data_IF_190319454075
#
_entry.id   IF_190319454075
#
_cell.length_a   1.000
_cell.length_b   1.000
_cell.length_c   1.000
_cell.angle_alpha   90.00
_cell.angle_beta   90.00
_cell.angle_gamma   90.00
#
_symmetry.space_group_name_H-M   'P 1'
#
loop_
_entity.id
_entity.type
_entity.pdbx_description
1 polymer ?
#
# COMPACT_ATOMS: atom_id res chain seq x y z
N UNK A 1 4.48 11.95 -12.83
CA UNK A 1 4.31 11.83 -11.17
C UNK A 1 4.52 10.27 -10.75
N UNK A 2 5.59 10.45 -10.02
CA UNK A 2 6.18 9.34 -9.40
C UNK A 2 4.88 8.94 -8.34
N UNK A 3 5.26 7.20 -8.62
CA UNK A 3 3.96 6.50 -8.03
C UNK A 3 3.85 7.19 -6.48
N UNK A 4 5.04 6.65 -5.53
CA UNK A 4 5.18 7.30 -4.22
C UNK A 4 4.61 8.49 -3.88
N UNK A 5 4.81 10.03 -4.86
CA UNK A 5 4.46 11.46 -5.15
C UNK A 5 2.48 10.95 -5.32
N UNK A 6 2.13 10.08 -5.82
CA UNK A 6 0.94 9.77 -6.29
C UNK A 6 -0.10 9.98 -5.05
N UNK A 7 0.75 8.76 -4.52
CA UNK A 7 0.26 7.76 -3.45
C UNK A 7 0.21 8.75 -2.08
N UNK A 8 1.49 9.46 -1.45
CA UNK A 8 1.53 10.71 -0.64
C UNK A 8 0.24 11.77 -1.04
N UNK A 9 0.24 12.14 -2.31
CA UNK A 9 -0.75 13.62 -1.87
C UNK A 9 -2.04 13.10 -2.40
N UNK A 10 -2.36 11.67 -2.36
CA UNK A 10 -3.96 10.68 -1.97
C UNK A 10 -4.17 10.82 -0.73
N UNK A 11 -2.92 9.81 0.16
CA UNK A 11 -3.09 9.89 1.68
C UNK A 11 -3.22 11.07 2.56
N UNK A 12 -2.73 12.20 1.99
CA UNK A 12 -2.67 13.35 2.92
C UNK A 12 -4.19 14.08 3.00
N UNK A 13 -5.08 13.61 2.10
CA UNK A 13 -6.44 14.11 2.40
C UNK A 13 -7.33 13.27 3.14
N UNK A 14 -6.76 12.13 3.75
CA UNK A 14 -7.30 10.73 4.43
C UNK A 14 -7.36 10.91 6.02
N UNK A 15 -7.40 10.23 6.37
CA UNK A 15 -7.44 9.99 7.67
C UNK A 15 -7.08 8.16 8.40
N UNK A 16 -8.37 7.27 8.13
CA UNK A 16 -8.15 5.93 8.06
C UNK A 16 -8.56 5.25 6.62
N UNK A 17 -7.78 4.32 6.73
CA UNK A 17 -7.43 3.33 5.53
C UNK A 17 -7.65 1.66 5.85
N UNK A 18 -8.27 1.18 4.86
CA UNK A 18 -8.27 -0.45 4.68
C UNK A 18 -7.69 -0.90 3.30
N UNK A 19 -7.13 -1.90 2.76
CA UNK A 19 -6.32 -2.39 1.93
C UNK A 19 -6.11 -4.16 1.94
N UNK A 20 -6.47 -3.98 0.03
CA UNK A 20 -6.43 -5.41 -0.15
C UNK A 20 -5.32 -5.98 -0.65
N UNK A 21 -4.81 -7.03 -0.17
CA UNK A 21 -3.65 -7.54 -1.08
C UNK A 21 -3.98 -8.35 -2.46
N UNK A 22 -3.17 -8.93 -3.03
CA UNK A 22 -3.21 -9.69 -4.75
C UNK A 22 -4.04 -10.77 -4.29
N UNK A 23 -3.70 -11.68 -3.30
CA UNK A 23 -4.98 -12.49 -2.54
C UNK A 23 -6.11 -12.29 -1.68
N UNK A 24 -6.15 -11.25 -1.63
CA UNK A 24 -7.77 -10.57 -0.75
C UNK A 24 -7.02 -9.70 0.15
N UNK A 25 -8.25 -9.62 1.49
CA UNK A 25 -8.48 -8.23 2.39
C UNK A 25 -7.35 -8.92 3.80
N UNK A 26 -6.59 -7.82 4.29
CA UNK A 26 -5.87 -8.24 5.34
C UNK A 26 -7.11 -8.37 6.68
N UNK A 27 -7.19 -9.48 7.29
CA UNK A 27 -8.27 -9.48 8.06
C UNK A 27 -9.71 -9.21 7.80
N UNK A 28 -10.16 -8.62 8.77
CA UNK A 28 -11.89 -7.78 8.11
C UNK A 28 -11.88 -6.80 8.12
N UNK A 29 -12.54 -6.50 6.27
CA UNK A 29 -12.81 -4.81 6.19
C UNK A 29 -13.50 -4.59 7.13
N UNK A 30 -13.21 -3.00 7.77
CA UNK A 30 -14.49 -2.14 8.70
C UNK A 30 -13.62 -2.62 10.27
N UNK A 31 -13.31 -3.40 10.13
CA UNK A 31 -12.65 -3.92 11.39
C UNK A 31 -11.08 -3.72 11.95
N UNK A 32 -10.73 -3.75 10.53
CA UNK A 32 -9.13 -3.23 10.58
C UNK A 32 -8.79 -2.10 9.43
N UNK A 33 -8.94 -1.22 10.44
CA UNK A 33 -8.74 0.86 9.58
C UNK A 33 -7.50 0.58 10.63
N UNK A 34 -6.47 1.46 9.62
CA UNK A 34 -5.01 1.77 10.01
C UNK A 34 -4.62 3.54 9.39
N UNK A 35 -4.00 4.01 10.03
CA UNK A 35 -2.94 5.15 9.95
C UNK A 35 -2.10 5.03 8.79
N UNK A 36 -1.62 5.84 7.82
CA UNK A 36 -0.45 5.62 7.01
C UNK A 36 0.20 6.51 7.82
N UNK A 37 1.46 6.16 8.75
CA UNK A 37 2.25 6.86 9.51
C UNK A 37 3.34 7.70 7.99
N UNK A 38 3.43 7.07 7.01
CA UNK A 38 4.93 7.49 6.15
C UNK A 38 4.68 7.10 5.24
N UNK A 39 5.18 7.65 4.13
CA UNK A 39 5.60 6.88 2.41
C UNK A 39 6.88 7.02 2.49
N UNK A 40 7.76 6.06 1.92
CA UNK A 40 9.33 6.08 1.83
C UNK A 40 9.62 5.93 0.36
N UNK A 41 10.70 6.75 -0.29
CA UNK A 41 10.92 6.51 -1.46
C UNK A 41 12.38 5.97 -1.57
N UNK A 42 11.75 4.57 -2.06
CA UNK A 42 13.63 3.85 -1.99
C UNK A 42 14.12 3.79 -3.30
N UNK A 43 15.57 3.37 -3.14
CA UNK A 43 15.95 2.95 -4.83
C UNK A 43 15.23 2.41 -5.94
N UNK A 44 14.49 1.72 -5.49
CA UNK A 44 14.05 0.34 -6.42
C UNK A 44 12.43 0.27 -6.34
N UNK A 45 11.86 1.59 -5.54
CA UNK A 45 10.40 1.18 -5.61
C UNK A 45 10.00 2.75 -4.27
N UNK A 46 9.32 2.02 -3.82
CA UNK A 46 8.43 2.53 -2.58
C UNK A 46 7.69 1.65 -1.15
N UNK A 47 7.87 2.06 0.02
CA UNK A 47 7.33 1.98 0.87
C UNK A 47 6.48 2.28 1.65
N UNK A 48 5.53 1.88 1.83
CA UNK A 48 3.61 2.49 2.88
C UNK A 48 3.76 2.04 4.38
N UNK A 49 3.91 2.82 5.12
CA UNK A 49 4.32 2.10 6.81
C UNK A 49 3.17 2.34 7.34
N UNK A 50 2.32 1.61 7.93
CA UNK A 50 0.66 1.57 8.43
C UNK A 50 0.72 1.69 9.52
N UNK A 51 -0.20 2.15 10.50
CA UNK A 51 -0.35 1.57 12.00
C UNK A 51 0.50 0.16 12.35
N UNK A 52 0.19 0.01 13.72
CA UNK A 52 0.48 -1.85 13.69
C UNK A 52 1.34 -2.39 13.20
N UNK A 53 2.55 -1.33 13.03
CA UNK A 53 3.69 -2.13 12.59
C UNK A 53 3.70 -3.00 11.16
N UNK A 54 2.78 -2.77 10.20
CA UNK A 54 2.28 -2.90 9.16
C UNK A 54 3.22 -2.16 7.68
N UNK A 55 3.95 -3.01 6.73
CA UNK A 55 4.69 -2.15 5.88
C UNK A 55 4.20 -3.21 4.28
N UNK A 56 4.07 -2.04 3.39
CA UNK A 56 3.57 -2.71 1.91
C UNK A 56 4.85 -1.97 1.39
N UNK A 57 5.72 -3.25 1.41
CA UNK A 57 6.97 -2.91 -0.03
C UNK A 57 6.65 -2.63 -1.69
N UNK A 58 6.91 -1.89 -2.13
CA UNK A 58 7.06 -1.87 -3.31
C UNK A 58 8.01 -2.05 -4.47
N UNK A 59 8.69 -3.21 -4.91
CA UNK A 59 10.04 -2.65 -5.62
C UNK A 59 9.48 -3.25 -7.31
N UNK A 60 10.55 -2.35 -7.71
CA UNK A 60 10.30 -1.76 -9.35
C UNK A 60 9.45 -0.80 -9.52
N UNK A 61 9.29 -0.89 -11.08
CA UNK A 61 7.82 0.66 -11.34
C UNK A 61 6.62 0.23 -11.56
N UNK A 62 6.11 0.45 -9.76
CA UNK A 62 5.01 0.26 -9.95
C UNK A 62 3.87 1.24 -9.93
N UNK A 63 2.98 1.29 -10.71
CA UNK A 63 1.51 1.79 -11.49
C UNK A 63 0.91 2.26 -10.35
N UNK A 64 0.11 3.64 -10.50
CA UNK A 64 -0.80 3.58 -9.27
C UNK A 64 -2.38 4.50 -10.34
N UNK A 65 -3.03 3.98 -9.91
CA UNK A 65 -4.70 4.74 -10.54
C UNK A 65 -5.47 5.14 -9.49
N UNK A 66 -5.76 6.35 -9.60
CA UNK A 66 -6.59 7.16 -8.39
C UNK A 66 -8.27 6.95 -8.93
N UNK A 67 -8.89 6.18 -8.30
CA UNK A 67 -10.49 6.13 -8.88
C UNK A 67 -11.20 6.85 -7.83
N UNK A 68 -10.41 8.11 -6.97
CA UNK A 68 -11.61 8.90 -6.46
C UNK A 68 -11.45 8.05 -4.83
N UNK A 69 -12.18 7.13 -4.41
CA UNK A 69 -12.57 6.57 -3.46
C UNK A 69 -10.91 5.22 -2.56
N UNK A 70 -10.69 4.95 -3.58
CA UNK A 70 -9.57 4.00 -3.25
C UNK A 70 -8.04 4.53 -4.78
N UNK A 71 -7.00 3.90 -4.22
CA UNK A 71 -6.36 3.95 -5.41
C UNK A 71 -5.72 2.35 -5.57
N UNK A 72 -5.31 2.72 -6.79
CA UNK A 72 -4.88 0.77 -7.21
C UNK A 72 -3.63 0.86 -7.67
N UNK A 73 -2.68 -0.05 -6.41
CA UNK A 73 -1.46 -0.05 -7.05
C UNK A 73 -0.88 -1.50 -7.69
N UNK A 74 -0.26 -1.39 -8.91
CA UNK A 74 -0.37 -2.66 -9.96
C UNK A 74 1.56 -2.43 -10.55
N UNK A 75 1.71 -3.46 -11.13
CA UNK A 75 2.71 -2.99 -12.49
C UNK A 75 4.47 -3.36 -11.72
N UNK A 76 4.23 -3.44 -10.16
CA UNK A 76 5.48 -3.78 -9.52
C UNK A 76 5.80 -5.24 -9.59
N UNK A 77 7.44 -5.29 -9.82
CA UNK A 77 8.31 -6.25 -9.71
C UNK A 77 8.14 -7.64 -8.61
N UNK A 78 7.74 -6.61 -7.61
CA UNK A 78 7.53 -7.36 -6.22
C UNK A 78 6.53 -6.39 -5.58
N UNK A 79 5.86 -7.07 -4.24
CA UNK A 79 4.83 -6.50 -3.45
C UNK A 79 5.38 -7.49 -2.43
N UNK A 80 5.84 -6.74 -1.04
CA UNK A 80 5.97 -7.68 0.15
C UNK A 80 4.93 -6.68 1.44
N UNK A 81 4.38 -7.82 2.12
CA UNK A 81 3.71 -7.23 3.17
C UNK A 81 4.43 -7.66 4.87
N UNK A 82 4.98 -6.77 5.37
CA UNK A 82 5.34 -6.98 6.30
C UNK A 82 4.50 -6.87 7.40
N UNK A 83 4.28 -7.54 8.47
CA UNK A 83 4.05 -6.85 10.23
C UNK A 83 5.29 -7.09 11.43
N UNK A 84 5.31 -6.49 11.75
CA UNK A 84 6.29 -6.48 13.23
C UNK A 84 7.72 -6.69 12.33
N UNK A 85 8.16 -5.74 11.37
CA UNK A 85 9.30 -6.27 10.42
C UNK A 85 9.71 -7.72 10.01
N UNK A 86 8.88 -8.33 10.42
CA UNK A 86 8.68 -10.39 9.29
C UNK A 86 7.66 -10.35 8.30
N UNK A 87 8.16 -10.69 7.07
CA UNK A 87 7.88 -10.76 5.53
C UNK A 87 6.80 -11.97 5.99
N UNK A 88 5.63 -11.79 5.87
CA UNK A 88 4.38 -12.48 6.03
C UNK A 88 4.21 -12.83 4.58
N UNK A 89 4.24 -12.24 3.49
CA UNK A 89 3.57 -12.58 1.97
C UNK A 89 4.62 -11.71 0.81
N UNK A 90 4.71 -12.40 -0.09
CA UNK A 90 5.52 -11.52 -1.35
C UNK A 90 4.72 -11.97 -2.79
N UNK A 91 4.47 -10.69 -3.09
CA UNK A 91 3.89 -10.89 -4.50
C UNK A 91 4.90 -10.44 -5.55
N UNK A 92 4.75 -11.49 -6.77
CA UNK A 92 5.32 -11.03 -8.01
C UNK A 92 4.03 -10.68 -9.55
N UNK A 93 2.70 -10.66 -8.71
CA UNK A 93 1.47 -10.58 -9.66
C UNK A 93 0.18 -9.83 -8.78
N UNK A 94 -0.27 -8.72 -9.58
CA UNK A 94 -1.80 -8.70 -8.73
C UNK A 94 -1.53 -7.19 -8.89
N UNK A 95 -2.86 -7.03 -7.64
CA UNK A 95 -3.09 -5.27 -7.25
C UNK A 95 -2.94 -5.31 -5.92
N UNK A 96 -2.86 -4.15 -5.18
CA UNK A 96 -3.04 -3.64 -3.90
C UNK A 96 -3.55 -2.65 -3.64
N UNK A 97 -5.00 -2.77 -3.42
CA UNK A 97 -5.74 -1.67 -3.51
C UNK A 97 -5.80 -1.10 -2.30
N UNK A 98 -5.75 0.42 -1.64
CA UNK A 98 -5.90 1.37 -1.05
C UNK A 98 -7.09 1.68 -1.09
N UNK A 99 -7.93 1.66 0.29
CA UNK A 99 -9.31 2.45 0.47
C UNK A 99 -9.09 3.36 1.53
N UNK A 100 -9.66 4.60 1.26
CA UNK A 100 -9.23 5.64 2.37
C UNK A 100 -10.52 6.64 2.79
N UNK A 101 -10.56 6.89 4.13
CA UNK A 101 -11.69 7.91 4.05
C UNK A 101 -11.01 9.50 5.05
#
# INVERSE_FOLDING_TARGET
>A
MNAAETVTKWVSKRSSFYFFLPDGPYGRPFDNQYSIQRIEKTSNGFDIFLSDELILVFIGNAEVVDEGCNIIISGFERCKFLEKNIVKVEYDYGEVVLNGF
#
